data_IF_343240908791
#
_entry.id   IF_343240908791
#
_cell.length_a   1.000
_cell.length_b   1.000
_cell.length_c   1.000
_cell.angle_alpha   90.00
_cell.angle_beta   90.00
_cell.angle_gamma   90.00
#
_symmetry.space_group_name_H-M   'P 1'
#
loop_
_entity.id
_entity.type
_entity.pdbx_description
1 polymer ?
#
# COMPACT_ATOMS: atom_id res chain seq x y z
N UNK A 1 6.22 -24.68 -2.32
CA UNK A 1 7.88 -24.38 -1.35
C UNK A 1 8.43 -25.44 -1.79
N UNK A 2 9.55 -24.46 -2.24
CA UNK A 2 10.67 -25.72 -3.22
C UNK A 2 11.88 -25.80 -2.07
N UNK A 3 12.14 -27.08 -1.43
CA UNK A 3 12.71 -27.68 -0.37
C UNK A 3 14.00 -26.76 -1.29
N UNK A 4 14.78 -26.38 0.46
CA UNK A 4 16.35 -25.91 0.09
C UNK A 4 17.17 -26.63 -0.54
N UNK A 5 17.14 -28.23 -0.23
CA UNK A 5 17.78 -28.94 -0.86
C UNK A 5 17.91 -29.30 -2.47
N UNK A 6 17.32 -28.51 -3.25
CA UNK A 6 16.87 -28.78 -4.82
C UNK A 6 17.59 -27.84 -4.96
N UNK A 7 17.87 -26.40 -5.03
CA UNK A 7 18.63 -25.17 -5.79
C UNK A 7 19.77 -25.42 -6.03
N UNK A 8 20.15 -24.96 -7.39
CA UNK A 8 21.28 -24.86 -7.71
C UNK A 8 21.84 -23.26 -7.70
N UNK A 9 22.21 -22.64 -6.55
CA UNK A 9 22.48 -21.58 -6.68
C UNK A 9 23.23 -20.66 -7.36
N UNK A 10 24.08 -21.06 -8.03
CA UNK A 10 25.86 -20.84 -8.96
C UNK A 10 24.75 -20.43 -10.40
N UNK A 11 23.56 -21.35 -10.71
CA UNK A 11 22.60 -21.25 -11.98
C UNK A 11 21.63 -19.83 -11.82
N UNK A 12 21.15 -20.00 -10.30
CA UNK A 12 20.58 -18.94 -10.11
C UNK A 12 20.93 -17.61 -9.63
N UNK A 13 22.23 -17.80 -9.28
CA UNK A 13 23.20 -16.12 -9.75
C UNK A 13 23.05 -15.84 -11.05
N UNK A 14 23.39 -16.98 -11.62
CA UNK A 14 23.88 -16.78 -13.38
C UNK A 14 22.81 -15.65 -14.32
N UNK A 15 21.39 -16.63 -13.84
CA UNK A 15 20.21 -16.28 -14.50
C UNK A 15 19.55 -14.86 -13.68
N UNK A 16 19.98 -14.25 -12.19
CA UNK A 16 20.19 -13.23 -11.63
C UNK A 16 20.42 -12.23 -13.01
N UNK A 17 21.90 -12.76 -12.79
CA UNK A 17 23.12 -11.39 -13.28
C UNK A 17 22.54 -11.31 -15.43
N UNK A 18 21.80 -12.58 -15.44
CA UNK A 18 21.67 -12.40 -17.03
C UNK A 18 20.56 -11.55 -16.93
N UNK A 19 19.90 -10.93 -15.76
CA UNK A 19 18.61 -10.21 -16.19
C UNK A 19 18.90 -8.71 -15.36
N UNK A 20 19.86 -8.16 -15.11
CA UNK A 20 20.84 -7.33 -14.48
C UNK A 20 19.94 -7.10 -13.28
N UNK A 21 19.49 -8.17 -12.03
CA UNK A 21 19.03 -7.99 -10.89
C UNK A 21 20.68 -8.30 -9.93
N UNK A 22 21.90 -7.54 -10.22
CA UNK A 22 22.72 -7.81 -9.54
C UNK A 22 22.54 -7.66 -8.44
N UNK A 23 21.79 -6.50 -7.64
CA UNK A 23 21.57 -6.50 -6.23
C UNK A 23 21.36 -7.66 -5.22
N UNK A 24 20.21 -8.42 -6.42
CA UNK A 24 19.86 -10.07 -5.56
C UNK A 24 20.27 -10.87 -5.57
N UNK A 25 21.61 -11.28 -6.99
CA UNK A 25 22.97 -12.06 -7.14
C UNK A 25 23.62 -11.69 -6.27
N UNK A 26 24.42 -10.46 -5.91
CA UNK A 26 24.92 -10.08 -4.49
C UNK A 26 24.57 -10.62 -3.37
N UNK A 27 23.28 -10.17 -2.93
CA UNK A 27 22.67 -10.70 -1.97
C UNK A 27 22.70 -12.73 -1.52
N UNK A 28 22.61 -13.03 -2.35
CA UNK A 28 22.05 -14.44 -2.77
C UNK A 28 24.06 -15.27 -2.65
N UNK A 29 25.14 -14.39 -3.41
CA UNK A 29 26.32 -14.23 -3.14
C UNK A 29 26.75 -14.31 -1.63
N UNK A 30 26.22 -13.22 -1.31
CA UNK A 30 26.80 -12.53 0.18
C UNK A 30 26.15 -13.93 1.19
N UNK A 31 24.69 -14.19 1.07
CA UNK A 31 24.30 -15.25 1.96
C UNK A 31 25.00 -17.20 1.81
N UNK A 32 25.56 -17.21 0.13
CA UNK A 32 26.15 -18.12 0.04
C UNK A 32 27.68 -17.79 0.95
N UNK A 33 28.13 -17.11 1.01
CA UNK A 33 29.53 -16.76 1.66
C UNK A 33 29.43 -16.91 3.34
N UNK A 34 28.36 -16.80 4.04
CA UNK A 34 27.89 -16.76 5.26
C UNK A 34 27.69 -18.43 5.75
N UNK A 35 28.51 -18.45 6.75
CA UNK A 35 28.70 -20.14 7.59
C UNK A 35 27.57 -20.36 7.50
N UNK A 36 27.13 -21.63 7.19
CA UNK A 36 25.54 -22.12 6.92
C UNK A 36 24.92 -22.84 8.27
N UNK A 37 23.73 -21.78 9.14
CA UNK A 37 23.29 -21.59 10.10
C UNK A 37 22.00 -23.45 10.15
N UNK A 38 23.01 -24.28 11.04
CA UNK A 38 21.82 -25.15 10.87
C UNK A 38 20.38 -25.01 11.16
N UNK A 39 19.39 -25.29 10.34
CA UNK A 39 17.89 -25.11 10.80
C UNK A 39 16.74 -24.24 10.39
N UNK A 40 15.84 -24.00 10.11
CA UNK A 40 14.38 -23.23 9.69
C UNK A 40 15.14 -21.77 9.07
N UNK A 41 15.61 -21.76 9.82
CA UNK A 41 16.07 -19.53 9.70
C UNK A 41 16.58 -20.18 8.00
N UNK A 42 17.82 -20.96 7.49
CA UNK A 42 18.90 -20.91 6.25
C UNK A 42 17.50 -20.91 5.66
N UNK A 43 16.46 -21.75 5.71
CA UNK A 43 15.39 -21.98 4.74
C UNK A 43 14.77 -20.40 4.30
N UNK A 44 13.88 -20.40 5.28
CA UNK A 44 13.66 -19.01 5.36
C UNK A 44 14.17 -17.37 4.72
N UNK A 45 15.48 -17.23 4.95
CA UNK A 45 16.50 -16.38 4.53
C UNK A 45 16.62 -16.91 2.45
N UNK A 46 17.11 -17.90 2.50
CA UNK A 46 17.24 -18.48 1.08
C UNK A 46 15.68 -18.09 0.35
N UNK A 47 14.86 -18.52 0.72
CA UNK A 47 13.04 -18.22 0.06
C UNK A 47 12.77 -17.20 0.49
N UNK A 48 12.98 -16.00 1.08
CA UNK A 48 13.25 -14.54 1.13
C UNK A 48 13.99 -14.16 0.05
N UNK A 49 15.34 -14.18 0.06
CA UNK A 49 16.25 -13.73 -1.00
C UNK A 49 15.82 -14.53 -2.32
N UNK A 50 15.18 -15.37 -2.95
CA UNK A 50 14.72 -15.89 -4.04
C UNK A 50 13.40 -15.34 -4.33
N UNK A 51 12.86 -15.38 -3.33
CA UNK A 51 11.50 -14.23 -3.54
C UNK A 51 11.60 -13.36 -4.15
N UNK A 52 12.47 -12.31 -3.44
CA UNK A 52 13.26 -11.36 -3.73
C UNK A 52 13.55 -11.03 -5.59
N UNK A 53 14.17 -12.23 -5.34
CA UNK A 53 15.06 -12.09 -7.27
C UNK A 53 14.10 -12.70 -7.95
N UNK A 54 12.80 -13.34 -7.80
CA UNK A 54 12.18 -13.55 -8.42
C UNK A 54 12.32 -14.74 -9.44
N UNK A 55 13.46 -15.34 -9.77
CA UNK A 55 14.06 -16.03 -10.46
C UNK A 55 14.65 -17.35 -9.23
N UNK A 56 14.30 -18.57 -9.45
CA UNK A 56 15.16 -19.75 -9.10
C UNK A 56 15.07 -21.22 -9.74
N UNK A 57 16.42 -21.65 -9.88
CA UNK A 57 16.39 -22.98 -11.05
C UNK A 57 17.16 -23.93 -9.76
N UNK A 58 15.88 -24.77 -10.11
CA UNK A 58 15.81 -26.33 -9.21
C UNK A 58 17.28 -27.08 -9.92
N UNK A 59 17.95 -28.01 -8.96
CA UNK A 59 19.11 -28.63 -9.55
C UNK A 59 18.66 -29.45 -10.34
N UNK A 60 17.36 -30.08 -11.30
CA UNK A 60 16.97 -30.26 -12.38
C UNK A 60 17.20 -29.72 -13.31
N UNK A 61 17.21 -28.14 -13.51
CA UNK A 61 17.09 -27.38 -15.02
C UNK A 61 15.96 -26.79 -14.64
N UNK A 62 14.91 -27.05 -13.99
CA UNK A 62 13.60 -25.93 -14.35
C UNK A 62 13.93 -24.71 -13.44
N UNK A 63 13.63 -23.63 -14.39
CA UNK A 63 13.67 -22.37 -13.98
C UNK A 63 11.85 -21.78 -13.52
N UNK A 64 12.09 -21.15 -12.55
CA UNK A 64 10.60 -20.91 -11.78
C UNK A 64 10.88 -19.59 -11.51
N UNK A 65 10.21 -18.93 -12.73
CA UNK A 65 9.78 -17.38 -12.43
C UNK A 65 8.47 -17.23 -11.30
N UNK A 66 9.11 -15.80 -10.67
CA UNK A 66 7.88 -15.52 -10.12
C UNK A 66 6.95 -14.63 -10.83
N UNK A 67 5.63 -14.86 -10.62
CA UNK A 67 4.54 -14.14 -11.25
C UNK A 67 4.87 -12.83 -10.64
N UNK A 68 5.00 -11.86 -11.19
CA UNK A 68 4.89 -10.27 -10.30
C UNK A 68 3.35 -9.36 -11.38
N UNK A 69 2.86 -8.70 -10.83
CA UNK A 69 1.53 -8.31 -10.90
C UNK A 69 1.94 -7.31 -12.24
N UNK A 70 1.29 -7.09 -13.27
CA UNK A 70 1.53 -6.33 -14.21
C UNK A 70 2.01 -4.86 -13.93
N UNK A 71 2.40 -3.86 -14.01
CA UNK A 71 2.36 -2.69 -14.42
C UNK A 71 1.25 -2.13 -14.97
N UNK A 72 0.07 -2.81 -16.05
CA UNK A 72 -0.83 -2.21 -16.53
C UNK A 72 -1.77 -2.27 -15.35
N UNK A 73 -1.81 -2.88 -13.92
CA UNK A 73 -3.12 -3.36 -12.73
C UNK A 73 -2.95 -2.20 -11.82
N UNK A 74 -1.65 -1.65 -11.92
CA UNK A 74 -1.22 -0.02 -10.98
C UNK A 74 -1.72 1.10 -11.90
N UNK A 75 -1.30 0.81 -13.14
CA UNK A 75 -2.26 1.87 -14.00
C UNK A 75 -3.83 2.23 -13.64
N UNK A 76 -4.16 0.80 -13.92
CA UNK A 76 -5.64 1.11 -13.23
C UNK A 76 -6.33 1.46 -11.80
N UNK A 77 -5.42 0.92 -11.07
CA UNK A 77 -5.37 1.59 -9.42
C UNK A 77 -5.22 3.09 -9.06
N UNK A 78 -4.11 3.31 -10.29
CA UNK A 78 -4.15 4.69 -9.93
C UNK A 78 -5.55 5.82 -10.36
N UNK A 79 -5.84 5.37 -12.28
CA UNK A 79 -6.81 5.48 -12.21
C UNK A 79 -8.69 5.66 -11.48
N UNK A 80 -8.28 4.78 -10.61
CA UNK A 80 -9.65 4.80 -9.79
C UNK A 80 -9.56 5.62 -8.63
N UNK A 81 -8.10 5.53 -8.27
CA UNK A 81 -7.92 6.09 -6.54
C UNK A 81 -8.24 8.11 -7.13
N UNK A 82 -7.91 8.18 -8.25
CA UNK A 82 -7.93 9.59 -8.61
C UNK A 82 -9.76 10.08 -8.95
N UNK A 83 -10.16 9.32 -9.64
CA UNK A 83 -11.63 9.59 -10.16
C UNK A 83 -12.17 9.65 -8.60
N UNK A 84 -11.71 9.09 -7.78
CA UNK A 84 -12.23 8.88 -6.69
C UNK A 84 -12.05 10.44 -5.17
N UNK A 85 -10.89 10.62 -5.54
CA UNK A 85 -10.01 11.98 -5.04
C UNK A 85 -11.63 12.81 -5.65
N UNK A 86 -10.85 13.30 -6.78
CA UNK A 86 -11.81 14.18 -7.33
C UNK A 86 -13.43 14.02 -6.83
N UNK A 87 -13.86 13.25 -6.97
CA UNK A 87 -15.18 12.83 -7.01
C UNK A 87 -15.65 13.63 -5.59
N UNK A 88 -14.45 12.91 -4.34
CA UNK A 88 -14.87 13.41 -2.96
C UNK A 88 -14.37 14.83 -2.65
N UNK A 89 -13.13 15.33 -3.21
CA UNK A 89 -12.61 16.62 -3.09
C UNK A 89 -13.38 17.70 -3.29
N UNK A 90 -13.44 17.70 -4.77
CA UNK A 90 -13.56 19.03 -5.71
C UNK A 90 -15.18 19.20 -5.02
N UNK A 91 -16.37 17.79 -5.10
CA UNK A 91 -17.49 18.33 -4.51
C UNK A 91 -17.93 18.62 -3.28
N UNK A 92 -17.23 18.13 -2.12
CA UNK A 92 -16.97 18.32 -0.97
C UNK A 92 -16.77 19.86 -0.80
N UNK A 93 -16.10 20.34 -1.20
CA UNK A 93 -15.75 22.20 -1.47
C UNK A 93 -16.39 22.68 -1.73
N UNK A 94 -16.51 22.71 -3.33
CA UNK A 94 -18.18 23.14 -3.63
C UNK A 94 -19.40 23.06 -2.76
N UNK A 95 -19.84 21.69 -2.52
CA UNK A 95 -20.66 22.26 -1.66
C UNK A 95 -20.69 22.54 -0.09
N UNK A 96 -19.37 22.60 0.63
CA UNK A 96 -19.03 23.42 1.57
C UNK A 96 -18.94 24.66 1.23
N UNK A 97 -18.75 25.42 0.16
CA UNK A 97 -18.48 26.88 -0.20
C UNK A 97 -20.16 26.92 -0.14
N UNK A 98 -20.97 26.64 -0.90
CA UNK A 98 -22.43 26.79 -1.53
C UNK A 98 -23.28 26.75 -0.23
N UNK A 99 -22.53 26.03 1.31
CA UNK A 99 -23.40 26.06 2.65
C UNK A 99 -23.13 27.20 3.71
N UNK A 100 -21.79 27.25 2.79
CA UNK A 100 -20.73 28.46 4.11
C UNK A 100 -21.11 29.82 3.82
N UNK A 101 -21.28 30.56 4.66
CA UNK A 101 -21.01 32.42 4.44
C UNK A 101 -19.98 33.08 3.75
N UNK A 102 -20.06 33.65 3.11
CA UNK A 102 -19.00 34.42 2.39
C UNK A 102 -17.83 34.47 2.90
N UNK A 103 -17.91 34.93 4.71
CA UNK A 103 -16.83 35.48 5.31
C UNK A 103 -15.96 34.46 5.92
N UNK A 104 -16.52 33.08 5.70
CA UNK A 104 -15.88 32.23 5.79
C UNK A 104 -15.01 30.64 5.65
N UNK A 105 -15.08 31.18 3.74
CA UNK A 105 -14.21 30.45 2.77
C UNK A 105 -12.86 29.91 3.71
N UNK A 106 -12.40 30.86 3.89
CA UNK A 106 -10.44 30.35 4.27
C UNK A 106 -11.22 29.67 5.36
N UNK A 107 -11.77 29.12 6.18
CA UNK A 107 -11.81 28.44 7.37
C UNK A 107 -12.60 27.09 7.20
N UNK A 108 -12.78 27.16 6.04
CA UNK A 108 -13.59 25.92 5.20
C UNK A 108 -12.38 25.12 4.86
N UNK A 109 -11.79 25.92 4.00
CA UNK A 109 -10.29 25.17 3.43
C UNK A 109 -9.21 24.83 4.67
N UNK A 110 -9.30 25.65 5.89
CA UNK A 110 -8.32 25.27 6.74
C UNK A 110 -8.71 23.88 7.57
N UNK A 111 -10.38 23.69 7.58
CA UNK A 111 -10.58 22.33 8.10
C UNK A 111 -10.39 21.14 7.01
N UNK A 112 -10.39 21.52 5.76
CA UNK A 112 -10.26 20.58 5.08
C UNK A 112 -8.92 20.31 4.88
N UNK A 113 -7.88 21.16 4.96
CA UNK A 113 -6.44 20.77 4.90
C UNK A 113 -6.39 19.56 6.63
N UNK A 114 -6.80 20.45 7.32
CA UNK A 114 -7.04 19.22 8.91
C UNK A 114 -7.49 18.65 8.94
N UNK A 115 -8.60 18.22 8.09
CA UNK A 115 -8.80 16.66 7.43
C UNK A 115 -7.75 15.48 7.28
N UNK A 116 -7.29 16.54 5.68
CA UNK A 116 -6.19 15.72 5.22
C UNK A 116 -4.93 15.60 5.94
N UNK A 117 -4.81 16.08 6.95
CA UNK A 117 -3.23 15.88 7.99
C UNK A 117 -3.99 14.96 9.20
N UNK A 118 -5.40 14.77 9.29
CA UNK A 118 -5.48 13.72 10.15
C UNK A 118 -5.73 12.59 9.81
N UNK A 119 -5.60 12.23 8.20
CA UNK A 119 -5.72 11.26 7.49
C UNK A 119 -4.63 10.53 7.86
N UNK A 120 -3.60 11.33 7.23
CA UNK A 120 -2.01 11.11 7.47
C UNK A 120 -1.38 10.57 8.69
N UNK A 121 -2.36 11.21 9.46
CA UNK A 121 -1.54 10.94 11.04
C UNK A 121 -2.21 9.29 11.11
N UNK A 122 -3.07 9.32 11.09
CA UNK A 122 -4.28 8.04 11.34
C UNK A 122 -3.58 6.90 10.83
N UNK A 123 -2.84 7.08 9.65
CA UNK A 123 -2.10 5.88 8.89
C UNK A 123 -0.73 5.88 9.48
N UNK A 124 -0.27 6.61 9.83
CA UNK A 124 1.29 6.49 10.89
C UNK A 124 0.86 6.06 12.39
N UNK A 125 -0.28 6.43 12.78
CA UNK A 125 -1.11 5.88 14.35
C UNK A 125 -1.16 4.55 13.96
N UNK A 126 -1.86 3.77 12.76
CA UNK A 126 -1.80 2.49 12.95
C UNK A 126 -0.56 2.07 12.53
N UNK A 127 0.10 2.52 11.83
CA UNK A 127 1.87 1.61 11.71
C UNK A 127 2.26 1.71 12.60
N UNK A 128 2.38 2.51 13.38
CA UNK A 128 2.89 2.49 14.72
C UNK A 128 2.10 1.52 15.76
N UNK A 129 1.22 1.58 15.92
CA UNK A 129 0.64 0.27 16.77
C UNK A 129 0.67 -1.25 16.21
N UNK A 130 0.74 -1.01 14.68
CA UNK A 130 0.92 -2.66 14.42
C UNK A 130 2.19 -2.90 14.16
N UNK A 131 3.31 -2.30 15.01
CA UNK A 131 4.76 -2.82 15.31
C UNK A 131 4.71 -3.76 15.93
N UNK A 132 4.99 -4.93 16.24
CA UNK A 132 5.32 -5.81 17.77
C UNK A 132 6.85 -4.99 17.94
N UNK A 133 7.13 -5.36 19.04
CA UNK A 133 7.93 -5.16 19.87
C UNK A 133 9.43 -5.65 19.21
N UNK A 134 9.67 -6.72 18.65
CA UNK A 134 10.89 -6.91 18.08
C UNK A 134 10.52 -6.00 16.52
N UNK A 135 9.82 -4.93 15.95
CA UNK A 135 10.03 -3.85 14.91
C UNK A 135 9.03 -4.83 13.52
N UNK A 136 8.60 -5.39 14.01
CA UNK A 136 8.01 -6.26 12.72
C UNK A 136 6.66 -5.72 12.33
N UNK A 137 5.93 -5.53 11.08
CA UNK A 137 4.60 -5.01 11.82
C UNK A 137 3.61 -6.63 11.25
N UNK A 138 2.60 -6.35 12.12
CA UNK A 138 2.00 -7.33 12.64
C UNK A 138 0.61 -7.56 11.63
N UNK A 139 0.24 -6.14 11.00
CA UNK A 139 -0.13 -6.48 9.85
C UNK A 139 0.59 -6.25 8.42
N UNK A 140 1.04 -7.67 7.44
CA UNK A 140 2.06 -7.75 6.63
C UNK A 140 1.27 -8.25 5.69
N UNK A 141 1.40 -7.53 4.09
CA UNK A 141 0.88 -8.17 2.82
C UNK A 141 -0.44 -7.76 2.84
N UNK A 142 -1.37 -8.80 2.35
CA UNK A 142 -2.64 -8.60 2.07
C UNK A 142 -3.30 -8.02 3.11
N UNK A 143 -3.14 -8.47 4.43
CA UNK A 143 -4.05 -8.24 5.81
C UNK A 143 -3.87 -6.22 5.98
N UNK A 144 -3.18 -5.53 5.85
CA UNK A 144 -2.87 -4.57 5.77
C UNK A 144 -3.61 -3.50 4.62
N UNK A 145 -3.51 -4.29 3.40
CA UNK A 145 -4.66 -3.63 2.31
C UNK A 145 -6.19 -3.96 2.71
N UNK A 146 -6.67 -4.64 2.95
CA UNK A 146 -8.09 -5.14 3.66
C UNK A 146 -8.36 -4.43 4.61
N UNK A 147 -7.56 -4.15 5.44
CA UNK A 147 -7.67 -3.14 6.72
C UNK A 147 -8.12 -1.70 6.41
N UNK A 148 -7.19 -1.12 5.56
CA UNK A 148 -7.78 0.15 5.04
C UNK A 148 -9.04 0.51 4.19
N UNK A 149 -9.23 -0.74 3.57
CA UNK A 149 -10.50 -0.86 2.67
C UNK A 149 -11.27 -1.38 3.72
N UNK A 150 -11.50 -1.86 4.61
CA UNK A 150 -12.74 -1.52 5.89
C UNK A 150 -12.54 -0.69 5.86
N UNK A 151 -11.70 0.36 6.55
CA UNK A 151 -11.80 1.38 6.94
C UNK A 151 -12.29 2.40 6.09
N UNK A 152 -11.97 2.61 4.90
CA UNK A 152 -12.62 3.19 4.00
C UNK A 152 -14.40 3.25 4.01
N UNK A 153 -14.23 1.73 3.54
CA UNK A 153 -15.72 1.46 3.31
C UNK A 153 -16.62 1.65 4.58
N UNK A 154 -16.45 1.75 5.98
CA UNK A 154 -17.14 2.15 7.08
C UNK A 154 -17.17 3.64 7.06
N UNK A 155 -16.13 4.31 6.78
CA UNK A 155 -16.23 6.10 6.68
C UNK A 155 -17.32 6.27 5.21
N UNK A 156 -17.57 5.28 4.50
CA UNK A 156 -18.61 5.94 3.04
C UNK A 156 -19.87 5.14 4.41
N UNK A 157 -19.85 4.09 4.50
CA UNK A 157 -20.96 3.96 5.11
C UNK A 157 -21.85 4.94 6.06
N UNK A 158 -20.91 5.48 6.98
CA UNK A 158 -21.13 6.46 7.87
C UNK A 158 -21.33 7.73 7.25
N UNK A 159 -21.08 8.55 6.36
CA UNK A 159 -21.02 9.71 5.40
C UNK A 159 -22.77 8.91 4.92
N UNK A 160 -22.94 7.96 4.23
CA UNK A 160 -24.51 7.67 3.76
C UNK A 160 -25.25 7.91 4.80
N UNK A 161 -25.21 7.10 5.87
CA UNK A 161 -26.22 7.23 7.11
C UNK A 161 -26.61 8.97 7.34
N UNK A 162 -25.43 9.69 7.74
CA UNK A 162 -25.33 11.20 7.69
C UNK A 162 -25.81 11.76 7.14
N UNK A 163 -25.82 11.50 5.81
CA UNK A 163 -26.37 12.48 4.46
C UNK A 163 -27.64 12.13 4.26
N UNK A 164 -28.22 10.92 4.93
CA UNK A 164 -29.46 11.13 5.14
C UNK A 164 -30.46 11.34 5.98
N UNK A 165 -29.51 11.96 6.85
CA UNK A 165 -30.34 13.24 8.07
C UNK A 165 -29.71 14.64 7.51
N UNK A 166 -29.30 14.93 6.88
CA UNK A 166 -28.61 16.04 6.43
C UNK A 166 -29.76 17.43 5.78
N UNK A 167 -30.56 17.94 6.23
CA UNK A 167 -31.36 18.84 6.00
C UNK A 167 -30.37 19.90 5.19
N UNK A 168 -30.33 20.55 3.82
CA UNK A 168 -29.68 21.69 3.42
C UNK A 168 -30.41 22.62 3.52
N UNK A 169 -29.44 24.12 4.42
CA UNK A 169 -30.23 25.24 4.28
C UNK A 169 -29.22 26.10 2.76
N UNK A 170 -29.75 26.11 2.02
CA UNK A 170 -29.56 26.95 1.39
C UNK A 170 -29.38 28.69 1.72
N UNK A 171 -28.39 29.24 1.74
CA UNK A 171 -28.19 30.93 1.63
C UNK A 171 -28.16 30.98 -0.05
N UNK A 172 -29.66 31.29 0.01
CA UNK A 172 -30.14 31.86 -1.34
C UNK A 172 -29.57 33.43 -0.72
N UNK A 173 -28.42 34.24 -1.39
CA UNK A 173 -28.04 35.85 -1.40
C UNK A 173 -29.78 36.54 -1.66
N UNK A 174 -30.74 36.72 -0.13
CA UNK A 174 -31.65 37.32 -0.26
C UNK A 174 -31.05 38.74 -0.77
N UNK A 175 -31.51 39.27 -2.11
CA UNK A 175 -31.96 40.61 -2.63
C UNK A 175 -31.80 41.54 -1.25
N UNK A 176 -31.01 42.64 -1.02
CA UNK A 176 -31.45 44.01 -0.60
C UNK A 176 -30.14 44.34 -0.09
N UNK A 177 -29.64 45.53 -0.48
CA UNK A 177 -30.13 46.62 -1.22
C UNK A 177 -29.49 47.82 -0.76
#
# INVERSE_FOLDING_TARGET
MVASASIDYTATILALQNVERNSTAAMITTLLAEEKPQGDVWNTKVSTAIAKGGIAISADGTSHNAQWPSIGWQILAYVIITLAEVLVSVTCLEFSYTQAPPKLKSFVMSLYLLSVSAGNVLVALVNRYTVDAAGNSTLEGEAYYWFFTYLGLGAAVVFLVVSKFYKGKEHIQSAEG
#
